data_IF_347315956332
#
_entry.id   IF_347315956332
#
_cell.length_a   1.000
_cell.length_b   1.000
_cell.length_c   1.000
_cell.angle_alpha   90.00
_cell.angle_beta   90.00
_cell.angle_gamma   90.00
#
_symmetry.space_group_name_H-M   'P 1'
#
loop_
_entity.id
_entity.type
_entity.pdbx_description
1 polymer ?
#
# COMPACT_ATOMS: atom_id res chain seq x y z
N UNK A 1 -18.76 16.91 -10.02
CA UNK A 1 -18.49 15.69 -9.21
C UNK A 1 -17.74 14.89 -9.92
N UNK A 2 -16.18 14.53 -9.47
CA UNK A 2 -15.38 13.61 -10.08
C UNK A 2 -15.98 12.05 -9.60
N UNK A 3 -15.95 11.45 -10.35
CA UNK A 3 -16.46 9.58 -10.44
C UNK A 3 -15.37 8.78 -10.71
N UNK A 4 -15.26 8.02 -10.00
CA UNK A 4 -14.01 6.79 -10.89
C UNK A 4 -14.51 6.20 -11.80
N UNK A 5 -14.16 6.03 -13.16
CA UNK A 5 -13.98 5.28 -13.78
C UNK A 5 -14.39 3.87 -13.78
N UNK A 6 -15.75 3.18 -14.23
CA UNK A 6 -15.37 1.95 -14.30
C UNK A 6 -14.78 1.14 -14.35
N UNK A 7 -14.74 0.30 -13.35
CA UNK A 7 -13.68 -0.68 -13.20
C UNK A 7 -13.77 -2.08 -12.36
N UNK A 8 -13.47 -3.33 -12.41
CA UNK A 8 -13.94 -4.53 -11.52
C UNK A 8 -12.70 -4.68 -10.74
N UNK A 9 -12.83 -5.25 -9.50
CA UNK A 9 -12.02 -5.31 -8.25
C UNK A 9 -11.69 -7.20 -8.37
N UNK A 10 -10.93 -7.04 -7.73
CA UNK A 10 -10.48 -9.02 -7.03
C UNK A 10 -9.69 -9.19 -5.64
N UNK A 11 -10.26 -9.85 -5.02
CA UNK A 11 -9.47 -9.81 -3.71
C UNK A 11 -8.70 -11.04 -3.60
N UNK A 12 -7.52 -11.11 -3.62
CA UNK A 12 -6.98 -12.28 -3.53
C UNK A 12 -6.34 -12.66 -1.89
N UNK A 13 -6.38 -13.51 -1.43
CA UNK A 13 -5.47 -14.22 -0.42
C UNK A 13 -4.49 -14.29 0.15
N UNK A 14 -3.72 -14.52 -1.54
CA UNK A 14 -2.35 -15.21 -1.24
C UNK A 14 -1.17 -14.07 -2.42
N UNK A 15 0.03 -13.80 -2.18
CA UNK A 15 0.87 -13.37 -3.50
C UNK A 15 0.49 -13.84 -4.69
N UNK A 16 0.86 -15.12 -4.72
CA UNK A 16 0.82 -15.87 -5.39
C UNK A 16 -0.72 -15.71 -6.65
N UNK A 17 -1.42 -15.57 -5.64
CA UNK A 17 -3.41 -15.30 -6.71
C UNK A 17 -2.70 -13.55 -7.14
N UNK A 18 -2.55 -12.71 -6.65
CA UNK A 18 -2.19 -11.66 -6.86
C UNK A 18 -1.30 -11.43 -8.15
N UNK A 19 -0.11 -12.16 -8.14
CA UNK A 19 0.69 -11.97 -9.27
C UNK A 19 -0.09 -12.41 -10.30
N UNK A 20 -0.67 -13.74 -10.35
CA UNK A 20 -1.35 -14.79 -11.59
C UNK A 20 -2.68 -13.53 -12.26
N UNK A 21 -2.99 -13.10 -11.27
CA UNK A 21 -4.19 -11.70 -11.32
C UNK A 21 -3.87 -10.92 -12.05
N UNK A 22 -2.42 -10.40 -11.62
CA UNK A 22 -1.95 -9.53 -12.51
C UNK A 22 -1.00 -9.64 -13.73
N UNK A 23 -0.34 -10.88 -14.00
CA UNK A 23 -0.49 -11.61 -14.99
C UNK A 23 -1.07 -11.99 -16.18
N UNK A 24 -2.47 -12.00 -15.98
CA UNK A 24 -4.03 -12.10 -16.75
C UNK A 24 -4.41 -10.61 -17.00
N UNK A 25 -4.03 -9.96 -16.62
CA UNK A 25 -4.52 -8.66 -16.78
C UNK A 25 -4.22 -7.32 -17.35
N UNK A 26 -2.77 -7.72 -17.28
CA UNK A 26 -1.09 -6.96 -17.56
C UNK A 26 -1.30 -5.50 -17.02
N UNK A 27 -0.89 -4.54 -18.30
CA UNK A 27 -0.95 -3.19 -17.92
C UNK A 27 -2.62 -2.80 -17.41
N UNK A 28 -3.63 -3.02 -17.97
CA UNK A 28 -5.44 -3.24 -17.53
C UNK A 28 -5.30 -2.94 -15.68
N UNK A 29 -4.66 -4.23 -15.16
CA UNK A 29 -4.47 -3.97 -13.87
C UNK A 29 -3.37 -2.94 -13.51
N UNK A 30 -4.27 -2.72 -11.91
CA UNK A 30 -3.21 -1.81 -10.67
C UNK A 30 -3.28 -2.91 -9.40
N UNK A 31 -2.59 -2.85 -8.54
CA UNK A 31 -2.61 -3.17 -7.68
C UNK A 31 -3.17 -1.92 -6.86
N UNK A 32 -4.06 -2.42 -5.49
CA UNK A 32 -4.12 -1.32 -4.47
C UNK A 32 -4.15 -2.13 -3.33
N UNK A 33 -3.53 -0.91 -2.45
CA UNK A 33 -3.81 -0.93 -0.99
C UNK A 33 -4.40 -0.15 -0.38
N UNK A 34 -4.12 0.86 0.04
CA UNK A 34 -4.48 1.90 1.06
C UNK A 34 -5.18 2.66 -0.18
N UNK A 35 -5.16 2.88 -1.24
CA UNK A 35 -5.68 3.16 -2.41
C UNK A 35 -5.52 4.77 -1.78
N UNK A 36 -4.66 5.85 -1.28
CA UNK A 36 -4.58 7.29 -1.01
C UNK A 36 -3.93 8.04 -2.07
N UNK A 37 -3.48 7.49 -3.10
CA UNK A 37 -3.19 7.99 -4.27
C UNK A 37 -3.51 7.49 -5.38
N UNK A 38 -3.51 6.44 -5.60
CA UNK A 38 -4.50 5.69 -6.92
C UNK A 38 -6.04 6.26 -7.10
N UNK A 39 -6.98 5.68 -6.26
CA UNK A 39 -7.78 6.79 -6.18
C UNK A 39 -7.89 8.08 -6.61
N UNK A 40 -7.40 9.16 -5.90
CA UNK A 40 -7.31 10.64 -6.58
C UNK A 40 -6.59 10.42 -7.88
N UNK A 41 -6.13 9.82 -8.42
CA UNK A 41 -5.62 9.47 -9.84
C UNK A 41 -6.71 8.91 -10.45
N UNK A 42 -7.11 7.80 -10.23
CA UNK A 42 -8.45 7.35 -11.33
C UNK A 42 -9.40 8.96 -11.13
N UNK A 43 -9.84 9.52 -10.02
CA UNK A 43 -10.85 10.46 -9.97
C UNK A 43 -10.58 11.42 -11.26
N UNK A 44 -8.89 12.13 -11.54
CA UNK A 44 -8.51 12.78 -12.18
C UNK A 44 -8.36 11.94 -13.86
N UNK A 45 -8.15 10.95 -13.66
CA UNK A 45 -8.13 10.53 -14.93
C UNK A 45 -6.82 10.09 -16.21
N UNK A 46 -5.76 10.34 -14.28
CA UNK A 46 -4.14 10.15 -15.00
C UNK A 46 -3.78 8.64 -14.75
N UNK A 47 -4.68 8.00 -14.16
CA UNK A 47 -4.29 6.39 -14.22
C UNK A 47 -5.89 5.81 -14.65
N UNK A 48 -6.04 4.97 -15.49
CA UNK A 48 -7.05 4.03 -15.91
C UNK A 48 -7.20 2.78 -15.83
N UNK A 49 -6.93 1.92 -14.62
CA UNK A 49 -6.54 0.70 -14.64
C UNK A 49 -8.47 0.72 -15.09
N UNK A 50 -8.58 -0.87 -15.33
CA UNK A 50 -9.57 -1.91 -15.83
C UNK A 50 -9.90 -2.58 -14.75
N UNK A 51 -8.65 -2.71 -13.86
CA UNK A 51 -9.17 -4.23 -13.04
C UNK A 51 -8.26 -3.45 -11.95
N UNK A 52 -8.90 -3.66 -10.51
CA UNK A 52 -8.20 -3.63 -9.19
C UNK A 52 -7.85 -4.44 -8.80
N UNK A 53 -6.22 -4.74 -8.16
CA UNK A 53 -6.14 -6.01 -6.95
C UNK A 53 -5.92 -5.59 -5.86
N UNK A 54 -7.14 -5.88 -5.19
CA UNK A 54 -6.83 -5.54 -4.03
C UNK A 54 -5.76 -6.62 -3.08
N UNK A 55 -4.58 -5.88 -2.60
CA UNK A 55 -3.76 -6.69 -1.77
C UNK A 55 -3.84 -6.36 -0.56
N UNK A 56 -4.46 -6.00 0.20
CA UNK A 56 -5.03 -5.40 1.55
C UNK A 56 -5.20 -6.77 2.60
N UNK A 57 -5.83 -7.69 1.79
CA UNK A 57 -6.39 -9.06 2.23
C UNK A 57 -5.01 -10.22 2.40
N UNK A 58 -3.68 -9.98 1.79
CA UNK A 58 -3.05 -11.00 2.06
C UNK A 58 -2.10 -10.74 3.24
N UNK A 59 -2.13 -11.55 3.81
CA UNK A 59 -1.60 -11.25 5.74
C UNK A 59 -0.23 -11.75 5.88
N UNK A 60 0.47 -11.64 4.93
CA UNK A 60 1.86 -11.54 4.50
C UNK A 60 2.45 -10.25 4.45
N UNK A 61 1.56 -9.70 3.72
CA UNK A 61 1.95 -8.47 3.32
C UNK A 61 1.71 -7.09 4.69
N UNK A 62 0.91 -7.71 5.74
CA UNK A 62 0.65 -6.99 6.63
C UNK A 62 1.24 -7.45 7.93
N UNK A 63 2.34 -7.74 7.71
CA UNK A 63 3.57 -8.08 8.71
C UNK A 63 4.08 -7.17 9.24
N UNK A 64 4.47 -6.95 10.28
CA UNK A 64 5.81 -5.80 11.06
C UNK A 64 6.54 -6.96 12.38
N UNK A 65 7.66 -6.97 12.01
CA UNK A 65 8.40 -7.76 12.67
C UNK A 65 9.78 -7.17 12.68
N UNK A 66 10.71 -8.29 14.05
CA UNK A 66 11.98 -7.87 13.84
C UNK A 66 12.42 -8.94 13.80
N UNK A 67 12.98 -9.73 13.00
CA UNK A 67 14.01 -10.43 12.34
C UNK A 67 14.79 -10.99 13.54
N UNK A 68 15.45 -12.03 13.44
CA UNK A 68 16.45 -13.06 14.29
C UNK A 68 17.69 -12.34 14.28
N UNK A 69 18.23 -11.74 13.36
CA UNK A 69 19.59 -11.04 13.04
C UNK A 69 19.71 -9.51 13.05
N UNK A 70 18.28 -9.37 13.70
CA UNK A 70 17.97 -7.86 14.53
C UNK A 70 17.55 -7.00 13.54
N UNK A 71 17.73 -7.32 12.24
CA UNK A 71 17.16 -6.41 10.92
C UNK A 71 15.34 -6.27 11.25
N UNK A 72 14.71 -5.49 10.83
CA UNK A 72 13.48 -4.84 10.81
C UNK A 72 12.79 -5.00 8.78
N UNK A 73 11.63 -6.33 9.06
CA UNK A 73 10.40 -6.79 8.26
C UNK A 73 10.11 -6.05 8.32
N UNK A 74 9.03 -4.88 6.90
CA UNK A 74 7.99 -4.72 6.91
C UNK A 74 6.99 -4.86 5.71
N UNK A 75 5.96 -5.11 6.08
CA UNK A 75 5.16 -5.53 5.25
C UNK A 75 4.66 -4.88 4.13
N UNK A 76 4.68 -4.19 2.79
CA UNK A 76 4.17 -3.56 2.16
C UNK A 76 2.43 -2.84 2.18
N UNK A 77 1.73 -3.64 3.13
CA UNK A 77 0.70 -3.50 3.82
C UNK A 77 0.74 -2.54 4.74
N UNK A 78 1.28 -2.48 5.98
CA UNK A 78 1.54 -1.89 7.10
C UNK A 78 1.35 -0.47 6.52
N UNK A 79 0.13 0.19 7.38
CA UNK A 79 0.10 1.16 7.21
C UNK A 79 1.18 2.45 7.95
N UNK A 80 0.88 3.59 7.72
CA UNK A 80 2.12 4.38 8.09
C UNK A 80 1.49 4.95 9.83
N UNK A 81 0.50 4.65 9.90
CA UNK A 81 0.22 4.90 11.36
C UNK A 81 0.62 3.93 12.36
N UNK A 82 0.31 2.39 11.73
CA UNK A 82 1.01 1.22 12.18
C UNK A 82 2.48 1.53 12.41
N UNK A 83 3.32 1.89 11.26
CA UNK A 83 4.70 1.77 11.52
C UNK A 83 5.30 3.05 12.32
N UNK A 84 4.72 4.10 12.15
CA UNK A 84 4.95 5.32 13.62
C UNK A 84 4.51 4.99 14.55
N UNK A 85 3.93 4.02 14.92
CA UNK A 85 3.24 3.38 16.43
C UNK A 85 3.85 2.83 16.88
N UNK A 86 4.76 1.81 16.04
CA UNK A 86 5.24 0.10 16.62
C UNK A 86 6.44 0.48 17.47
N UNK A 87 6.22 -0.09 18.41
CA UNK A 87 7.54 0.24 19.81
C UNK A 87 8.69 0.03 19.04
N UNK A 88 9.02 -0.98 18.73
CA UNK A 88 10.50 -1.65 18.09
C UNK A 88 10.77 -0.76 16.74
N UNK A 89 9.86 0.09 16.14
CA UNK A 89 10.77 0.90 15.13
C UNK A 89 10.90 2.29 15.83
N UNK A 90 9.81 2.44 16.13
CA UNK A 90 10.45 4.00 17.35
C UNK A 90 11.25 3.90 17.81
N UNK A 91 12.30 2.79 18.67
CA UNK A 91 13.14 2.51 19.15
C UNK A 91 14.74 2.10 18.43
N UNK A 92 14.28 1.17 17.50
CA UNK A 92 15.45 1.01 17.03
C UNK A 92 15.44 1.51 15.62
N UNK A 93 14.54 1.99 15.01
CA UNK A 93 14.78 2.69 13.82
C UNK A 93 13.91 4.63 13.91
N UNK A 94 14.19 5.27 14.83
CA UNK A 94 14.01 6.32 14.80
C UNK A 94 13.53 7.13 13.87
N UNK A 95 14.44 7.40 12.87
CA UNK A 95 14.52 7.93 11.40
C UNK A 95 13.45 7.53 10.35
N UNK A 96 13.08 6.02 10.52
CA UNK A 96 12.19 5.42 9.86
C UNK A 96 11.17 6.00 9.94
N UNK A 97 10.41 5.81 11.82
CA UNK A 97 9.10 6.39 12.76
C UNK A 97 8.98 8.12 12.10
N UNK A 98 10.11 8.95 12.46
CA UNK A 98 10.43 10.18 12.17
C UNK A 98 9.40 10.45 10.71
N UNK A 99 10.57 9.85 9.84
CA UNK A 99 9.97 10.08 8.02
C UNK A 99 8.65 9.68 7.93
N UNK A 100 8.54 8.78 8.52
CA UNK A 100 6.38 8.56 7.91
C UNK A 100 6.01 9.47 8.86
N UNK A 101 6.16 9.72 9.82
CA UNK A 101 5.07 10.74 10.58
C UNK A 101 5.09 12.33 9.97
N UNK A 102 6.17 12.54 9.19
CA UNK A 102 6.25 13.87 8.21
C UNK A 102 5.31 13.81 6.81
N UNK A 103 5.16 12.53 6.63
CA UNK A 103 4.13 11.54 5.77
C UNK A 103 2.63 12.05 6.05
N UNK A 104 1.89 13.40 4.75
CA UNK A 104 0.85 13.66 4.75
C UNK A 104 0.01 13.99 6.16
N UNK A 105 -1.50 13.94 6.67
CA UNK A 105 -2.51 13.84 7.51
C UNK A 105 -2.64 12.85 8.20
N UNK A 106 -2.86 12.67 8.82
CA UNK A 106 -3.55 11.41 10.04
C UNK A 106 -4.68 10.87 9.53
N UNK A 107 -5.60 11.21 8.76
CA UNK A 107 -6.62 9.99 7.95
C UNK A 107 -6.33 9.92 6.96
N UNK A 108 -5.20 9.95 5.96
CA UNK A 108 -4.46 9.41 5.05
C UNK A 108 -3.16 8.56 5.70
N UNK A 109 -2.41 8.79 7.23
CA UNK A 109 -1.89 7.58 7.14
C UNK A 109 -2.27 6.92 7.88
N UNK A 110 -3.53 6.60 8.40
CA UNK A 110 -4.74 5.51 8.66
C UNK A 110 -5.03 4.72 7.54
N UNK A 111 -4.87 4.91 6.08
CA UNK A 111 -4.86 4.13 5.15
C UNK A 111 -3.62 4.18 4.13
N UNK A 112 -3.11 4.95 3.78
CA UNK A 112 -1.84 4.63 3.50
C UNK A 112 -0.85 3.91 3.67
N UNK A 113 -0.44 2.96 3.26
CA UNK A 113 0.68 1.87 3.34
C UNK A 113 2.17 2.70 3.28
N UNK A 114 3.17 1.57 3.70
CA UNK A 114 4.38 1.80 3.28
C UNK A 114 4.74 1.55 2.05
N UNK A 115 4.48 0.60 1.42
CA UNK A 115 4.55 -0.19 -0.20
C UNK A 115 4.03 0.79 -0.98
N UNK A 116 2.70 1.28 -0.43
CA UNK A 116 1.93 2.35 -1.74
C UNK A 116 2.75 3.69 -1.48
N UNK A 117 3.31 4.03 -0.47
CA UNK A 117 4.06 5.20 -0.47
C UNK A 117 5.51 5.36 -1.02
N UNK A 118 6.06 4.34 -1.39
CA UNK A 118 7.30 3.99 -2.43
C UNK A 118 6.80 3.88 -3.82
N UNK A 119 5.83 3.24 -3.82
CA UNK A 119 5.46 3.09 -4.99
C UNK A 119 4.57 4.12 -5.56
N UNK A 120 4.20 5.06 -5.12
CA UNK A 120 3.79 6.49 -5.29
C UNK A 120 4.31 6.68 -7.22
N UNK A 121 3.16 7.14 -7.76
CA UNK A 121 3.30 8.01 -9.04
C UNK A 121 4.00 9.37 -8.82
N UNK A 122 4.74 10.07 -9.04
CA UNK A 122 5.84 11.25 -9.14
C UNK A 122 5.64 12.16 -10.10
N UNK A 123 3.97 12.22 -11.00
CA UNK A 123 4.32 12.88 -12.13
C UNK A 123 3.02 13.71 -12.24
#
# INVERSE_FOLDING_TARGET
MLRLSPCTASFPATIDEALAEKATHGQAASYVAGGTDLYPNMKRRVQTPAHLIDIRGIPELAQLETLSDGRLAIGACVTLTELIRHPAVSKGWPVVSHAAALISTPLLRNMGTIGGNLLLDTR
#
